data_IF_916639427460
#
_entry.id   IF_916639427460
#
_cell.length_a   1.000
_cell.length_b   1.000
_cell.length_c   1.000
_cell.angle_alpha   90.00
_cell.angle_beta   90.00
_cell.angle_gamma   90.00
#
_symmetry.space_group_name_H-M   'P 1'
#
loop_
_entity.id
_entity.type
_entity.pdbx_description
1 polymer ?
#
# COMPACT_ATOMS: atom_id res chain seq x y z
N UNK A 1 41.19 -26.93 7.80
CA UNK A 1 40.67 -25.62 7.84
C UNK A 1 39.16 -25.33 6.75
N UNK A 2 38.25 -25.52 8.32
CA UNK A 2 37.00 -24.87 7.73
C UNK A 2 36.37 -23.54 7.62
N UNK A 3 35.89 -23.46 6.74
CA UNK A 3 35.28 -22.12 6.40
C UNK A 3 34.03 -22.16 6.08
N UNK A 4 33.49 -22.65 7.33
CA UNK A 4 31.99 -21.83 7.11
C UNK A 4 31.34 -20.56 7.97
N UNK A 5 31.12 -19.63 7.21
CA UNK A 5 30.38 -18.39 7.78
C UNK A 5 30.48 -17.66 6.46
N UNK A 6 28.96 -18.42 6.06
CA UNK A 6 27.98 -17.40 5.10
C UNK A 6 26.50 -17.48 5.94
N UNK A 7 26.42 -16.97 6.78
CA UNK A 7 25.59 -16.82 7.82
C UNK A 7 23.92 -16.62 6.76
N UNK A 8 23.47 -17.29 5.50
CA UNK A 8 22.40 -17.45 5.08
C UNK A 8 21.39 -16.69 5.75
N UNK A 9 21.23 -16.71 7.46
CA UNK A 9 20.01 -16.73 7.94
C UNK A 9 20.31 -14.53 7.77
N UNK A 10 21.59 -13.88 7.74
CA UNK A 10 21.02 -12.60 7.88
C UNK A 10 20.53 -12.22 6.99
N UNK A 11 20.78 -12.56 5.00
CA UNK A 11 19.71 -12.06 4.25
C UNK A 11 18.50 -12.73 3.89
N UNK A 12 17.67 -13.71 4.81
CA UNK A 12 16.76 -14.24 4.58
C UNK A 12 16.05 -13.34 6.00
N UNK A 13 16.97 -12.25 6.80
CA UNK A 13 15.83 -11.82 7.90
C UNK A 13 14.92 -11.08 7.74
N UNK A 14 14.75 -10.57 6.42
CA UNK A 14 12.99 -9.91 5.94
C UNK A 14 12.45 -11.14 5.85
N UNK A 15 12.17 -12.18 6.05
CA UNK A 15 11.76 -12.80 5.19
C UNK A 15 10.71 -14.23 6.24
N UNK A 16 10.64 -14.23 7.42
CA UNK A 16 9.68 -14.75 8.44
C UNK A 16 9.64 -14.33 9.68
N UNK A 17 9.37 -13.15 9.47
CA UNK A 17 8.57 -12.52 11.45
C UNK A 17 7.09 -12.34 10.88
N UNK A 18 6.37 -13.51 11.80
CA UNK A 18 5.08 -13.61 11.58
C UNK A 18 4.48 -12.07 11.74
N UNK A 19 5.10 -11.10 12.38
CA UNK A 19 3.92 -9.59 11.64
C UNK A 19 4.30 -9.78 10.18
N UNK A 20 5.07 -9.52 9.43
CA UNK A 20 5.11 -9.44 8.42
C UNK A 20 4.07 -10.58 7.63
N UNK A 21 3.87 -11.64 7.96
CA UNK A 21 2.93 -12.63 7.19
C UNK A 21 1.51 -12.43 7.41
N UNK A 22 1.29 -11.68 8.67
CA UNK A 22 0.02 -10.94 8.92
C UNK A 22 -0.28 -9.83 8.30
N UNK A 23 0.97 -8.88 7.98
CA UNK A 23 0.47 -7.60 7.77
C UNK A 23 0.45 -7.68 6.18
N UNK A 24 1.18 -8.53 5.44
CA UNK A 24 1.55 -8.97 3.69
C UNK A 24 -0.19 -9.29 3.87
N UNK A 25 -1.15 -10.04 4.83
CA UNK A 25 -2.52 -10.84 3.95
C UNK A 25 -3.44 -9.56 4.48
N UNK A 26 -3.06 -8.58 4.79
CA UNK A 26 -4.03 -7.05 5.33
C UNK A 26 -3.35 -6.10 4.43
N UNK A 27 -2.00 -6.02 4.13
CA UNK A 27 -2.19 -5.26 3.06
C UNK A 27 -2.67 -5.97 1.32
N UNK A 28 -2.39 -7.32 1.14
CA UNK A 28 -3.33 -8.00 0.40
C UNK A 28 -4.36 -7.33 -0.38
N UNK A 29 -5.48 -7.78 1.10
CA UNK A 29 -6.60 -7.17 1.24
C UNK A 29 -7.30 -6.30 0.64
N UNK A 30 -6.34 -5.69 1.98
CA UNK A 30 -7.02 -4.07 1.86
C UNK A 30 -6.88 -3.61 0.25
N UNK A 31 -5.76 -4.25 -0.44
CA UNK A 31 -5.69 -3.62 -2.52
C UNK A 31 -7.12 -4.07 -3.06
N UNK A 32 -7.59 -5.63 -2.72
CA UNK A 32 -8.44 -6.32 -3.45
C UNK A 32 -9.47 -5.06 -2.94
N UNK A 33 -9.73 -4.84 -1.65
CA UNK A 33 -11.35 -4.27 -1.11
C UNK A 33 -10.75 -2.83 -2.18
N UNK A 34 -10.36 -2.24 -2.07
CA UNK A 34 -9.86 -1.10 -2.73
C UNK A 34 -10.51 -0.73 -4.14
N UNK A 35 -9.53 -2.13 -5.35
CA UNK A 35 -10.49 -2.19 -6.53
C UNK A 35 -11.55 -2.83 -6.91
N UNK A 36 -12.06 -3.46 -5.75
CA UNK A 36 -13.50 -4.14 -5.98
C UNK A 36 -14.52 -3.11 -5.57
N UNK A 37 -14.47 -2.03 -4.95
CA UNK A 37 -15.14 -0.91 -4.75
C UNK A 37 -15.17 0.21 -5.13
N UNK A 38 -13.92 0.10 -6.59
CA UNK A 38 -13.49 1.32 -7.47
C UNK A 38 -15.00 1.95 -7.72
N UNK A 39 -15.80 1.07 -8.99
CA UNK A 39 -17.29 1.49 -9.44
C UNK A 39 -17.93 2.28 -8.46
N UNK A 40 -18.14 2.08 -7.37
CA UNK A 40 -18.98 2.82 -6.61
C UNK A 40 -18.28 3.98 -5.69
N UNK A 41 -18.39 4.78 -5.92
CA UNK A 41 -17.85 5.78 -5.49
C UNK A 41 -18.12 6.43 -4.29
N UNK A 42 -18.92 6.25 -3.27
CA UNK A 42 -19.41 6.57 -2.19
C UNK A 42 -18.46 5.34 -1.54
N UNK A 43 -18.76 4.06 -1.89
CA UNK A 43 -18.06 3.20 -1.09
C UNK A 43 -16.53 3.13 -0.90
N UNK A 44 -15.89 3.44 -2.22
CA UNK A 44 -14.32 3.47 -1.95
C UNK A 44 -13.86 4.43 -1.50
N UNK A 45 -14.98 5.75 -1.48
CA UNK A 45 -13.63 6.78 -0.48
C UNK A 45 -14.58 6.92 0.92
N UNK A 46 -14.99 6.14 1.24
CA UNK A 46 -15.78 5.24 2.69
C UNK A 46 -14.49 4.12 2.99
N UNK A 47 -13.69 3.90 2.29
CA UNK A 47 -12.76 2.51 2.21
C UNK A 47 -11.48 4.00 2.36
N UNK A 48 -11.34 4.72 1.54
CA UNK A 48 -10.43 5.49 1.38
C UNK A 48 -9.87 6.42 3.07
N UNK A 49 -11.03 6.60 3.76
CA UNK A 49 -11.37 7.19 5.08
C UNK A 49 -11.02 6.09 5.75
N UNK A 50 -11.34 5.06 5.59
CA UNK A 50 -10.99 4.14 6.83
C UNK A 50 -9.92 3.80 7.07
N UNK A 51 -8.91 3.51 5.76
CA UNK A 51 -7.75 3.33 5.57
C UNK A 51 -6.63 4.61 6.38
N UNK A 52 -7.05 5.79 5.68
CA UNK A 52 -6.35 7.34 6.51
C UNK A 52 -6.36 6.48 8.26
N UNK A 53 -7.74 6.83 8.93
CA UNK A 53 -8.35 6.39 9.81
C UNK A 53 -7.26 5.50 10.66
N UNK A 54 -7.23 4.16 10.18
CA UNK A 54 -6.56 3.66 10.67
C UNK A 54 -4.80 3.81 10.90
N UNK A 55 -4.39 4.45 9.89
CA UNK A 55 -2.84 5.06 10.09
C UNK A 55 -2.76 6.32 10.76
N UNK A 56 -3.60 6.90 10.94
CA UNK A 56 -3.76 8.14 11.99
C UNK A 56 -4.03 7.65 13.48
N UNK A 57 -4.62 6.79 13.70
CA UNK A 57 -5.01 6.09 14.90
C UNK A 57 -4.61 5.49 15.64
N UNK A 58 -3.33 4.26 14.79
CA UNK A 58 -2.15 3.90 14.73
C UNK A 58 -0.70 4.36 14.85
N UNK A 59 -0.75 6.18 15.08
CA UNK A 59 0.31 6.69 15.16
C UNK A 59 1.53 6.44 13.90
N UNK A 60 1.06 6.46 13.17
CA UNK A 60 2.00 5.96 12.11
C UNK A 60 2.72 7.27 11.81
N UNK A 61 1.58 8.38 11.03
CA UNK A 61 2.06 9.72 11.29
C UNK A 61 2.62 9.70 9.83
N UNK A 62 1.97 9.10 8.81
CA UNK A 62 2.81 9.03 7.28
C UNK A 62 3.25 10.45 6.32
N UNK A 63 3.77 10.05 5.66
CA UNK A 63 4.42 11.43 5.06
C UNK A 63 3.20 11.71 3.97
N UNK A 64 2.28 12.83 3.86
CA UNK A 64 1.33 12.71 2.85
C UNK A 64 1.26 12.38 1.13
N UNK A 65 2.78 12.55 0.82
CA UNK A 65 3.10 12.32 -0.42
C UNK A 65 3.03 11.06 -0.48
N UNK A 66 3.35 9.56 0.20
CA UNK A 66 3.32 8.74 0.20
C UNK A 66 1.97 7.83 -0.05
N UNK A 67 0.72 8.55 0.04
CA UNK A 67 -0.77 8.17 -0.51
C UNK A 67 -0.68 7.97 -1.62
N UNK A 68 0.25 8.71 -2.58
CA UNK A 68 0.24 8.95 -3.82
C UNK A 68 0.92 8.02 -4.97
N UNK A 69 2.48 7.48 -3.95
CA UNK A 69 3.68 6.92 -4.24
C UNK A 69 2.83 5.12 -3.88
N UNK A 70 1.77 5.22 -3.46
CA UNK A 70 1.68 3.72 -2.84
C UNK A 70 1.54 2.78 -4.48
N UNK A 71 0.50 3.04 -4.92
CA UNK A 71 -0.24 2.21 -5.94
C UNK A 71 1.15 2.32 -7.46
N UNK A 72 2.21 3.01 -7.28
CA UNK A 72 3.22 2.83 -8.26
C UNK A 72 4.56 1.62 -7.42
N UNK A 73 4.52 1.82 -5.80
CA UNK A 73 5.47 0.95 -5.22
C UNK A 73 4.50 -0.69 -5.34
N UNK A 74 2.99 -0.79 -5.13
CA UNK A 74 2.24 -1.98 -5.67
C UNK A 74 2.88 -2.28 -6.93
N UNK A 75 1.97 -1.41 -8.12
CA UNK A 75 2.60 -2.32 -9.18
C UNK A 75 3.88 -2.40 -9.20
N UNK A 76 5.21 -1.86 -9.51
CA UNK A 76 6.77 -2.41 -8.81
C UNK A 76 6.83 -4.18 -8.14
N UNK A 77 5.87 -4.12 -7.10
CA UNK A 77 5.42 -5.02 -6.69
C UNK A 77 5.54 -6.53 -7.29
N UNK A 78 4.23 -5.87 -7.79
CA UNK A 78 3.56 -7.41 -8.95
C UNK A 78 4.66 -7.55 -10.25
N UNK A 79 4.90 -6.55 -10.50
CA UNK A 79 5.54 -6.70 -11.58
C UNK A 79 7.25 -7.46 -11.07
N UNK A 80 7.74 -7.49 -9.78
CA UNK A 80 8.90 -8.03 -9.10
C UNK A 80 8.24 -9.40 -9.20
N UNK A 81 6.99 -10.16 -8.98
CA UNK A 81 6.64 -11.50 -8.69
C UNK A 81 6.66 -12.11 -10.10
N UNK A 82 6.83 -11.16 -11.09
CA UNK A 82 6.39 -11.92 -12.29
C UNK A 82 5.20 -11.88 -13.37
N UNK A 83 4.74 -10.74 -12.16
CA UNK A 83 3.13 -10.89 -13.14
C UNK A 83 3.15 -9.50 -13.78
N UNK A 84 2.61 -9.71 -15.75
CA UNK A 84 2.77 -8.96 -16.38
C UNK A 84 1.56 -8.01 -16.53
N UNK A 85 2.07 -6.80 -16.11
CA UNK A 85 1.14 -5.65 -15.97
C UNK A 85 1.05 -5.11 -17.50
N UNK A 86 -0.23 -4.93 -18.07
CA UNK A 86 -0.43 -4.28 -19.49
C UNK A 86 -0.01 -2.68 -19.14
N UNK A 87 0.28 -2.04 -20.22
CA UNK A 87 0.06 -0.67 -20.61
C UNK A 87 -1.63 0.06 -19.85
N UNK A 88 -2.75 -0.66 -20.56
CA UNK A 88 -3.87 -0.15 -20.04
C UNK A 88 -4.15 -0.30 -18.21
N UNK A 89 -3.44 -1.55 -17.84
CA UNK A 89 -3.59 -1.35 -16.23
C UNK A 89 -2.89 -1.04 -15.62
N UNK A 90 -1.58 -0.52 -16.28
CA UNK A 90 -0.91 0.37 -15.07
C UNK A 90 -1.81 2.31 -15.19
N UNK A 91 -2.40 2.13 -16.21
CA UNK A 91 -3.50 3.29 -17.05
C UNK A 91 -4.33 3.13 -15.70
N UNK A 92 -5.15 2.38 -15.91
CA UNK A 92 -5.77 2.34 -14.59
C UNK A 92 -5.54 2.32 -13.12
N UNK A 93 -4.58 1.45 -13.05
CA UNK A 93 -3.50 1.86 -11.47
C UNK A 93 -3.24 3.30 -11.61
N UNK A 94 -2.78 4.00 -12.05
CA UNK A 94 -2.55 5.41 -12.47
C UNK A 94 -3.50 6.12 -11.67
N UNK A 95 -5.06 5.90 -12.50
CA UNK A 95 -5.87 6.66 -12.19
C UNK A 95 -6.60 6.44 -11.32
N UNK A 96 -7.00 4.94 -10.61
CA UNK A 96 -7.20 4.66 -9.14
C UNK A 96 -6.48 5.60 -8.47
N UNK A 97 -4.73 5.66 -8.23
CA UNK A 97 -3.95 6.27 -7.35
C UNK A 97 -4.10 7.71 -7.15
N UNK A 98 -4.62 8.63 -8.09
CA UNK A 98 -5.28 10.09 -8.45
C UNK A 98 -6.65 10.14 -7.34
N UNK A 99 -7.50 9.24 -7.86
CA UNK A 99 -8.56 9.24 -6.93
C UNK A 99 -8.51 8.32 -5.64
N UNK A 100 -7.85 7.71 -4.85
CA UNK A 100 -7.27 7.97 -3.72
C UNK A 100 -6.65 8.80 -3.04
N UNK A 101 -5.53 9.19 -3.64
CA UNK A 101 -4.87 9.94 -3.31
C UNK A 101 -5.61 11.53 -2.67
N UNK A 102 -6.71 12.14 -3.70
CA UNK A 102 -7.47 13.00 -3.47
C UNK A 102 -8.61 12.92 -2.39
N UNK A 103 -9.19 11.87 -1.75
CA UNK A 103 -9.90 11.42 -0.50
C UNK A 103 -9.25 11.34 0.13
N UNK A 104 -8.07 10.84 0.58
CA UNK A 104 -6.85 10.69 1.51
C UNK A 104 -6.34 12.14 2.16
N UNK A 105 -6.04 13.07 1.22
CA UNK A 105 -5.20 14.81 1.20
C UNK A 105 -6.54 15.33 1.73
N UNK A 106 -8.15 14.95 1.16
CA UNK A 106 -9.04 15.68 1.79
C UNK A 106 -9.54 15.26 3.21
N UNK A 107 -9.25 13.78 3.35
CA UNK A 107 -9.63 13.45 5.04
C UNK A 107 -8.63 13.74 5.75
N UNK A 108 -7.41 13.79 5.42
CA UNK A 108 -6.51 14.89 6.55
C UNK A 108 -6.46 15.73 6.76
N UNK A 109 -6.75 16.47 6.15
CA UNK A 109 -6.56 18.07 6.19
C UNK A 109 -8.29 18.15 7.10
N UNK A 110 -9.31 17.38 6.86
CA UNK A 110 -10.52 17.69 7.78
C UNK A 110 -10.15 17.09 9.01
N UNK A 111 -9.16 15.87 9.48
CA UNK A 111 -8.97 15.53 10.28
C UNK A 111 -7.76 16.53 11.41
N UNK A 112 -6.92 17.63 10.29
CA UNK A 112 -6.12 18.82 10.85
C UNK A 112 -4.74 17.43 10.98
N UNK A 113 -4.75 16.61 10.05
CA UNK A 113 -3.08 16.16 9.46
C UNK A 113 -2.33 16.45 8.48
N UNK A 114 -1.15 16.21 8.41
CA UNK A 114 -0.37 17.13 7.29
C UNK A 114 -0.64 16.67 6.10
N UNK A 115 -0.96 17.61 4.88
CA UNK A 115 -1.73 17.14 3.89
C UNK A 115 -0.69 17.99 2.64
N UNK A 116 -1.00 17.51 1.37
CA UNK A 116 -0.58 18.47 0.03
C UNK A 116 -1.67 18.72 -0.34
#
# INVERSE_FOLDING_TARGET
MLVESADWRIINAQCTCYRFDKLGNDILLAVHVLTETYENDNVFRGVCRDVINRHVEGGRHLDPALWKQFCSIWVAWLESKGVKISADQKAAWDTLSVTFNEECQKHLAALGQPHL
#
